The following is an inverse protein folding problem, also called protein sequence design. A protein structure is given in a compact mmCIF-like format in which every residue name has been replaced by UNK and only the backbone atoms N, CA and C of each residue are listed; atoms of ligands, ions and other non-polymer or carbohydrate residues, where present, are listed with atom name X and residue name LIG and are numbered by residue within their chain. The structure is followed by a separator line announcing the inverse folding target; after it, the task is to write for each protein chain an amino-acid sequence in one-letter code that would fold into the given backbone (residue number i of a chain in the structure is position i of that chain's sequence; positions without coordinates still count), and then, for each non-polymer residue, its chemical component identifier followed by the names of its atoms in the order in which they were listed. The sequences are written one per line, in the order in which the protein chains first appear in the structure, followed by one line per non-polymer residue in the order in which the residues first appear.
data_IF_669639704037
#
_entry.id   IF_669639704037
#
_cell.length_a   1.000
_cell.length_b   1.000
_cell.length_c   1.000
_cell.angle_alpha   90.00
_cell.angle_beta   90.00
_cell.angle_gamma   90.00
#
_symmetry.space_group_name_H-M   'P 1'
#
loop_
_entity.id
_entity.type
_entity.pdbx_description
1 polymer ?
#
# COMPACT_ATOMS: atom_id res chain seq x y z
N UNK A 1 5.29 -1.31 2.54
CA UNK A 1 6.45 -1.25 1.29
C UNK A 1 5.91 -0.24 0.37
N UNK A 2 6.79 0.93 0.19
CA UNK A 2 6.50 1.93 -0.93
C UNK A 2 6.28 3.00 -0.19
N UNK A 3 6.71 4.04 0.39
CA UNK A 3 6.85 5.40 0.97
C UNK A 3 6.59 6.53 0.30
N UNK A 4 6.20 6.71 -1.18
CA UNK A 4 5.56 7.75 -1.62
C UNK A 4 4.10 8.59 -1.21
N UNK A 5 3.44 9.12 -1.41
CA UNK A 5 2.57 10.03 -0.99
C UNK A 5 1.63 8.92 0.14
N UNK A 6 0.92 7.77 -0.92
CA UNK A 6 0.11 6.80 0.06
C UNK A 6 0.56 6.47 0.99
N UNK A 7 1.50 5.50 0.60
CA UNK A 7 2.59 4.60 1.59
C UNK A 7 2.86 5.72 3.03
N UNK A 8 3.34 6.65 2.66
CA UNK A 8 3.72 7.69 3.65
C UNK A 8 2.48 8.01 4.51
N UNK A 9 1.74 8.07 3.90
CA UNK A 9 0.23 8.44 4.47
C UNK A 9 -0.37 7.41 5.12
N UNK A 10 -0.54 6.19 4.78
CA UNK A 10 -0.93 5.12 5.75
C UNK A 10 -0.14 5.05 6.79
N UNK A 11 1.23 5.17 6.73
CA UNK A 11 1.92 4.66 7.71
C UNK A 11 1.99 5.64 8.79
N UNK A 12 2.00 6.91 8.37
CA UNK A 12 1.48 7.74 9.60
C UNK A 12 0.35 7.94 10.39
N UNK A 13 -0.48 7.11 9.61
CA UNK A 13 -2.06 7.07 9.98
C UNK A 13 -2.19 5.83 11.21
N UNK A 14 -1.21 4.82 10.27
CA UNK A 14 -1.54 3.47 11.35
C UNK A 14 -0.33 4.40 12.80
N UNK A 15 0.63 4.87 12.32
CA UNK A 15 1.29 5.01 13.80
C UNK A 15 0.54 5.92 15.00
N UNK A 16 -0.70 6.53 14.56
CA UNK A 16 -1.01 7.43 15.12
C UNK A 16 -2.30 6.16 15.97
N UNK A 17 -2.73 5.49 15.07
CA UNK A 17 -3.59 4.27 15.50
C UNK A 17 -3.35 3.63 16.82
N UNK A 18 -1.81 3.63 16.59
CA UNK A 18 -1.16 2.46 17.90
C UNK A 18 -0.77 1.24 17.07
N UNK A 19 -0.83 1.39 15.88
CA UNK A 19 0.23 0.59 15.26
C UNK A 19 1.61 0.36 15.39
N UNK A 20 2.44 -0.51 15.54
CA UNK A 20 4.10 -0.40 15.74
C UNK A 20 4.20 -0.69 13.66
N UNK A 21 4.77 0.45 13.25
CA UNK A 21 5.32 0.75 11.97
C UNK A 21 6.28 0.42 11.65
N UNK A 22 6.71 -0.52 10.74
CA UNK A 22 8.19 0.08 9.79
C UNK A 22 7.84 -0.32 8.48
N UNK A 23 8.37 1.10 8.15
CA UNK A 23 8.51 1.44 6.28
C UNK A 23 9.89 0.68 5.81
N UNK A 24 9.52 0.51 4.49
CA UNK A 24 10.50 -0.33 3.30
C UNK A 24 10.04 0.61 2.28
N UNK A 25 11.43 1.23 1.81
CA UNK A 25 11.33 1.74 0.29
C UNK A 25 12.89 1.51 -0.35
N UNK A 26 13.37 1.74 -1.65
CA UNK A 26 14.48 1.83 -1.86
C UNK A 26 14.94 2.97 -1.82
N UNK A 27 14.77 4.03 -1.91
CA UNK A 27 15.00 5.07 -2.11
C UNK A 27 14.99 5.79 -0.30
N UNK A 28 16.02 5.63 0.47
CA UNK A 28 16.70 6.26 1.35
C UNK A 28 16.02 7.89 1.53
N UNK A 29 15.76 8.66 0.65
CA UNK A 29 15.13 9.92 1.20
C UNK A 29 13.54 10.30 1.26
N UNK A 30 13.14 8.71 1.16
CA UNK A 30 11.71 8.23 1.81
C UNK A 30 11.02 8.73 2.84
N UNK A 31 12.49 8.69 3.45
CA UNK A 31 12.00 8.67 5.02
C UNK A 31 11.88 10.63 5.51
N UNK A 32 12.07 11.43 4.48
CA UNK A 32 11.98 12.64 4.83
C UNK A 32 10.30 12.87 4.59
N UNK A 33 9.71 12.44 3.81
CA UNK A 33 7.85 11.97 3.37
C UNK A 33 7.65 11.93 5.06
N UNK A 34 8.43 10.98 6.16
CA UNK A 34 7.56 10.18 7.12
C UNK A 34 7.92 11.57 8.26
N UNK A 35 8.79 12.54 8.44
CA UNK A 35 8.60 13.55 8.98
C UNK A 35 9.22 13.37 10.60
N UNK A 36 8.58 13.48 11.53
CA UNK A 36 9.08 13.36 12.90
C UNK A 36 8.52 11.64 13.14
N UNK A 37 9.42 10.76 12.47
CA UNK A 37 9.12 9.45 12.55
C UNK A 37 10.13 8.43 13.60
N UNK A 38 8.97 7.95 14.41
CA UNK A 38 9.26 6.63 15.64
C UNK A 38 9.45 5.61 15.22
N UNK A 39 9.05 5.31 13.83
CA UNK A 39 8.75 3.89 13.45
C UNK A 39 9.96 3.48 12.94
N UNK A 40 10.08 2.02 12.34
CA UNK A 40 11.43 1.54 11.82
C UNK A 40 11.22 1.66 10.22
N UNK A 41 12.51 2.03 9.63
CA UNK A 41 12.98 2.03 8.44
C UNK A 41 14.10 1.23 7.65
N UNK A 42 13.53 0.53 6.79
CA UNK A 42 14.83 0.08 5.96
C UNK A 42 14.41 0.03 4.81
N UNK A 43 15.73 1.01 4.01
CA UNK A 43 16.14 1.16 3.13
C UNK A 43 16.35 -0.87 1.83
N UNK A 44 16.02 -0.61 0.85
CA UNK A 44 15.71 -1.63 -0.08
C UNK A 44 14.31 -2.14 -0.78
N UNK A 45 14.64 -2.87 -1.86
CA UNK A 45 13.39 -3.33 -2.15
C UNK A 45 12.46 -4.34 -1.74
N UNK A 46 11.07 -3.70 -1.96
CA UNK A 46 9.88 -5.78 -0.99
C UNK A 46 10.60 -6.70 -1.86
N UNK A 47 10.80 -6.49 -3.22
CA UNK A 47 11.48 -8.25 -3.66
C UNK A 47 12.26 -9.20 -3.10
N UNK A 48 13.27 -8.36 -2.46
CA UNK A 48 14.45 -9.05 -1.36
C UNK A 48 14.02 -9.80 -0.30
N UNK A 49 13.58 -10.76 0.10
CA UNK A 49 13.74 -11.75 1.23
C UNK A 49 14.06 -11.09 2.80
N UNK A 50 15.82 -10.77 2.34
CA UNK A 50 16.47 -10.19 3.33
C UNK A 50 16.05 -9.12 4.01
N UNK A 51 15.51 -8.21 2.77
CA UNK A 51 14.79 -6.72 3.45
C UNK A 51 13.75 -7.17 4.00
N UNK A 52 12.51 -7.79 3.53
CA UNK A 52 11.75 -8.33 3.98
C UNK A 52 11.41 -8.64 5.54
N UNK A 53 12.55 -9.41 5.96
CA UNK A 53 13.18 -10.22 7.01
C UNK A 53 13.56 -9.35 8.06
N UNK A 54 14.60 -8.32 7.79
CA UNK A 54 14.82 -6.97 8.33
C UNK A 54 13.79 -6.06 8.77
N UNK A 55 12.76 -6.13 8.05
CA UNK A 55 11.82 -5.15 8.59
C UNK A 55 10.53 -5.64 9.37
N UNK A 56 10.82 -6.78 9.53
CA UNK A 56 9.98 -7.64 10.72
C UNK A 56 8.77 -8.88 10.06
N UNK A 57 8.86 -8.70 8.72
CA UNK A 57 8.05 -9.58 8.02
C UNK A 57 7.45 -10.52 8.26
N UNK A 58 8.14 -11.37 9.43
CA UNK A 58 8.29 -12.48 9.96
C UNK A 58 6.80 -12.45 11.08
N UNK A 59 6.69 -11.80 11.79
CA UNK A 59 5.66 -11.16 12.87
C UNK A 59 5.00 -10.51 12.70
N UNK A 60 4.84 -9.77 11.36
CA UNK A 60 3.93 -8.81 10.96
C UNK A 60 2.32 -9.32 11.28
N UNK A 61 1.67 -8.18 11.59
CA UNK A 61 -0.01 -8.70 12.03
C UNK A 61 -0.44 -8.14 10.28
N UNK A 62 0.19 -7.59 9.35
CA UNK A 62 -0.23 -7.20 8.41
C UNK A 62 0.77 -6.18 7.31
N UNK A 63 0.64 -6.52 5.79
CA UNK A 63 1.06 -5.67 5.06
C UNK A 63 0.60 -4.83 4.05
N UNK A 64 0.95 -3.53 3.88
CA UNK A 64 0.70 -2.75 3.46
C UNK A 64 1.72 -2.51 1.71
N UNK A 65 1.55 -3.01 0.58
CA UNK A 65 2.01 -2.93 -0.70
C UNK A 65 1.83 -1.41 -1.40
N UNK A 66 2.51 -0.94 -1.87
CA UNK A 66 1.90 0.58 -2.47
C UNK A 66 3.27 1.54 -3.29
N UNK A 67 4.11 0.15 -3.73
CA UNK A 67 4.74 1.21 -4.51
C UNK A 67 4.04 1.20 -5.38
N UNK A 68 4.97 2.04 -6.58
CA UNK A 68 4.61 2.88 -8.21
C UNK A 68 3.79 1.65 -8.96
N UNK A 69 4.97 0.73 -9.28
CA UNK A 69 3.99 -0.89 -10.20
C UNK A 69 3.77 -1.53 -9.57
N UNK A 70 2.63 -2.00 -10.16
CA UNK A 70 1.82 -2.92 -10.30
C UNK A 70 2.34 -4.33 -9.85
N UNK A 71 3.00 -4.38 -10.91
CA UNK A 71 3.88 -6.18 -10.91
C UNK A 71 4.43 -6.58 -9.68
N UNK A 72 5.01 -5.25 -9.36
CA UNK A 72 5.80 -5.44 -7.62
C UNK A 72 5.07 -5.43 -7.07
N UNK A 73 4.03 -4.75 -6.66
CA UNK A 73 3.15 -4.72 -5.82
C UNK A 73 2.34 -6.42 -5.99
N UNK A 74 1.84 -6.83 -6.38
CA UNK A 74 0.95 -8.22 -6.86
C UNK A 74 2.28 -9.08 -6.37
N UNK A 75 3.34 -9.39 -6.88
CA UNK A 75 4.40 -10.47 -6.88
C UNK A 75 4.64 -10.48 -5.00
N UNK A 76 4.62 -9.09 -4.62
CA UNK A 76 5.00 -8.79 -3.41
C UNK A 76 4.23 -9.42 -2.27
N UNK A 77 2.91 -8.89 -2.80
CA UNK A 77 1.82 -9.14 -2.20
C UNK A 77 1.81 -10.71 -1.55
N UNK A 78 1.56 -11.40 -2.78
CA UNK A 78 1.69 -12.72 -2.89
C UNK A 78 3.13 -13.58 -2.26
N UNK A 79 4.47 -12.99 -2.32
CA UNK A 79 5.56 -13.69 -1.68
C UNK A 79 4.56 -13.42 -0.43
N UNK A 80 4.63 -12.42 0.52
CA UNK A 80 3.87 -11.85 1.86
C UNK A 80 3.06 -13.33 2.72
N UNK A 81 2.07 -12.90 1.50
CA UNK A 81 0.76 -14.24 1.49
C UNK A 81 1.30 -15.23 1.79
N UNK A 82 2.27 -15.39 0.58
CA UNK A 82 2.27 -17.22 1.14
C UNK A 82 3.52 -18.04 1.48
N UNK A 83 4.74 -17.02 1.70
CA UNK A 83 5.86 -16.95 2.41
C UNK A 83 5.94 -17.55 4.06
N UNK A 84 5.09 -16.06 4.46
CA UNK A 84 4.59 -15.63 5.95
C UNK A 84 4.08 -15.57 6.30
N UNK A 85 2.67 -15.67 5.25
CA UNK A 85 1.23 -16.50 6.19
C UNK A 85 0.92 -15.12 6.93
N UNK A 86 1.02 -13.82 6.30
CA UNK A 86 0.76 -12.67 7.13
C UNK A 86 -0.71 -12.73 6.86
N UNK A 87 -1.59 -12.57 8.05
CA UNK A 87 -3.19 -12.39 8.69
C UNK A 87 -3.59 -11.37 7.53
N UNK A 88 -2.94 -9.89 7.28
CA UNK A 88 -3.58 -9.29 6.36
C UNK A 88 -3.02 -8.32 5.21
N UNK A 89 -3.07 -8.67 4.36
CA UNK A 89 -2.14 -8.14 3.06
C UNK A 89 -2.69 -7.39 1.83
N UNK A 90 -2.48 -6.04 1.93
CA UNK A 90 -3.25 -5.11 1.02
C UNK A 90 -2.39 -4.55 -0.24
N UNK A 91 -2.79 -4.97 -1.26
CA UNK A 91 -1.96 -4.19 -2.27
C UNK A 91 -2.71 -3.27 -3.47
N UNK A 92 -1.76 -2.18 -3.62
CA UNK A 92 -2.07 -0.76 -4.69
C UNK A 92 -2.26 -1.99 -6.06
N UNK A 93 -3.08 -1.52 -6.66
CA UNK A 93 -3.12 -2.21 -8.00
C UNK A 93 -3.53 -1.14 -8.94
N UNK A 94 -3.29 -0.19 -9.71
CA UNK A 94 -3.17 1.11 -10.48
C UNK A 94 -4.40 0.82 -11.55
N UNK A 95 -4.33 -0.41 -11.75
CA UNK A 95 -4.90 -0.74 -13.46
C UNK A 95 -6.02 -1.86 -12.65
N UNK A 96 -7.55 -0.94 -13.21
CA UNK A 96 -8.89 -1.68 -12.56
C UNK A 96 -9.28 -3.22 -12.96
N UNK A 97 -8.82 -3.69 -14.29
CA UNK A 97 -9.05 -4.77 -14.57
C UNK A 97 -7.85 -5.89 -14.01
N UNK A 98 -6.72 -5.39 -13.74
CA UNK A 98 -5.94 -6.12 -12.86
C UNK A 98 -6.25 -6.08 -11.32
N UNK A 99 -6.63 -5.04 -10.82
CA UNK A 99 -7.11 -5.30 -9.36
C UNK A 99 -8.20 -6.66 -9.03
N UNK A 100 -9.30 -6.25 -10.19
CA UNK A 100 -10.68 -7.03 -9.91
C UNK A 100 -9.87 -9.06 -10.24
N UNK A 101 -8.79 -8.57 -11.19
CA UNK A 101 -8.32 -10.50 -11.33
C UNK A 101 -7.84 -10.67 -10.35
N UNK A 102 -6.65 -10.01 -9.43
CA UNK A 102 -6.05 -10.65 -8.49
C UNK A 102 -7.01 -10.58 -7.16
N UNK A 103 -8.08 -9.55 -7.26
CA UNK A 103 -9.11 -9.62 -6.43
C UNK A 103 -9.96 -11.33 -5.96
N UNK A 104 -10.10 -12.03 -7.46
CA UNK A 104 -11.24 -12.92 -7.42
C UNK A 104 -9.80 -14.15 -7.35
N UNK A 105 -9.04 -13.93 -6.89
CA UNK A 105 -7.69 -15.19 -6.83
C UNK A 105 -7.09 -15.29 -5.23
N UNK A 106 -7.82 -14.16 -4.30
CA UNK A 106 -7.36 -13.82 -3.40
C UNK A 106 -6.67 -13.18 -2.56
N UNK A 107 -6.02 -11.86 -3.59
CA UNK A 107 -5.11 -11.20 -2.91
C UNK A 107 -6.42 -9.77 -2.79
N UNK A 108 -6.22 -9.05 -1.37
CA UNK A 108 -6.81 -7.90 -1.35
C UNK A 108 -6.09 -7.00 -1.96
N UNK A 109 -7.12 -6.59 -2.95
CA UNK A 109 -7.05 -5.39 -4.00
C UNK A 109 -7.41 -3.91 -3.26
N UNK A 110 -6.52 -3.20 -3.36
CA UNK A 110 -7.32 -1.41 -3.31
C UNK A 110 -6.55 -0.80 -4.71
N UNK A 111 -7.49 -0.43 -5.66
CA UNK A 111 -7.70 0.29 -7.11
C UNK A 111 -7.94 1.91 -7.02
N UNK A 112 -7.15 2.75 -6.32
CA UNK A 112 -6.94 4.32 -6.13
C UNK A 112 -7.86 4.79 -7.83
N UNK A 113 -7.73 3.75 -8.89
CA UNK A 113 -8.04 4.48 -10.06
C UNK A 113 -9.81 4.77 -10.12
N UNK A 114 -10.06 3.40 -9.81
CA UNK A 114 -11.84 2.85 -9.05
C UNK A 114 -12.08 4.01 -7.97
N UNK A 115 -11.39 4.11 -6.93
CA UNK A 115 -11.71 5.03 -6.13
C UNK A 115 -12.29 6.11 -6.43
N UNK A 116 -10.91 7.08 -7.41
CA UNK A 116 -11.36 8.57 -8.03
C UNK A 116 -12.34 8.68 -8.94
N UNK A 117 -12.72 7.72 -9.94
CA UNK A 117 -13.82 7.48 -10.12
C UNK A 117 -14.75 7.49 -10.13
N UNK A 118 -15.20 6.77 -8.96
CA UNK A 118 -16.57 6.53 -8.64
C UNK A 118 -16.94 7.70 -7.36
N UNK A 119 -15.55 8.21 -6.58
CA UNK A 119 -15.39 10.10 -5.56
C UNK A 119 -15.86 10.71 -6.61
N UNK A 120 -15.29 10.91 -8.13
CA UNK A 120 -15.41 11.94 -8.90
C UNK A 120 -16.78 12.01 -9.50
N UNK A 121 -17.23 10.87 -9.66
CA UNK A 121 -18.69 10.55 -10.55
C UNK A 121 -19.70 11.12 -9.37
N UNK A 122 -19.59 10.33 -8.33
CA UNK A 122 -20.41 10.92 -7.11
C UNK A 122 -20.72 12.63 -6.53
N UNK A 123 -19.56 13.34 -6.97
CA UNK A 123 -19.67 14.40 -6.73
C UNK A 123 -20.11 15.19 -7.47
N UNK A 124 -20.16 15.03 -8.91
CA UNK A 124 -20.56 15.13 -10.05
C UNK A 124 -22.56 15.54 -9.78
N UNK A 125 -22.85 14.17 -9.56
CA UNK A 125 -23.87 13.55 -9.47
C UNK A 125 -24.62 14.49 -8.77
N UNK A 126 -24.17 14.49 -7.75
CA UNK A 126 -24.42 15.52 -6.22
C UNK A 126 -24.69 17.22 -6.83
N UNK A 127 -24.26 17.73 -7.68
CA UNK A 127 -23.93 18.85 -7.88
C UNK A 127 -25.62 18.98 -8.88
N UNK A 128 -26.06 20.24 -8.08
CA UNK A 128 -27.16 20.70 -8.43
C UNK A 128 -27.24 21.53 -10.32
N UNK A 129 -27.45 21.07 -11.04
CA UNK A 129 -27.82 22.04 -12.11
C UNK A 129 -28.16 23.23 -12.06
N UNK A 130 -27.22 24.18 -12.10
CA UNK A 130 -27.75 25.71 -12.58
C UNK A 130 -28.38 25.85 -13.69
N UNK A 131 -30.18 26.10 -13.25
CA UNK A 131 -30.62 26.35 -15.02
C UNK A 131 -30.26 27.78 -15.70
N UNK A 132 -30.12 27.49 -16.75
CA UNK A 132 -29.41 28.40 -17.88
C UNK A 132 -30.74 29.75 -17.81
#
# INVERSE_FOLDING_TARGET
MGCGRVGSGVAKQLAEQGWDVTCVDEDEGALARLGEWRGGFVVGHGMDVNVLERAGIVDADAAVIATNGDNTNVVVGQVVQRRYNTGCVVVRVLDPARATFYAERGLRTVCPTQTAIATLTDVVSSCEATPV
#
